data_IF_505847636207
#
_entry.id   IF_505847636207
#
_cell.length_a   1.000
_cell.length_b   1.000
_cell.length_c   1.000
_cell.angle_alpha   90.00
_cell.angle_beta   90.00
_cell.angle_gamma   90.00
#
_symmetry.space_group_name_H-M   'P 1'
#
loop_
_entity.id
_entity.type
_entity.pdbx_description
1 polymer ?
#
# COMPACT_ATOMS: atom_id res chain seq x y z
N UNK A 1 27.55 -28.92 41.77
CA UNK A 1 26.30 -29.41 42.00
C UNK A 1 25.60 -29.27 41.13
N UNK A 2 25.35 -29.46 40.15
CA UNK A 2 24.70 -31.06 39.91
C UNK A 2 23.40 -30.82 40.11
N UNK A 3 22.45 -30.62 38.72
CA UNK A 3 21.69 -31.82 38.09
C UNK A 3 20.36 -32.53 38.09
N UNK A 4 19.39 -32.00 37.93
CA UNK A 4 17.99 -33.08 38.21
C UNK A 4 17.12 -32.46 37.11
N UNK A 5 17.24 -32.75 35.91
CA UNK A 5 16.56 -34.12 35.13
C UNK A 5 15.32 -34.23 35.27
N UNK A 6 14.26 -33.74 34.46
CA UNK A 6 12.90 -34.17 33.43
C UNK A 6 12.63 -35.47 33.89
N UNK A 7 11.42 -35.21 34.22
CA UNK A 7 10.59 -36.61 33.69
C UNK A 7 8.94 -36.28 33.47
N UNK A 8 9.03 -36.61 32.02
CA UNK A 8 7.60 -37.36 31.20
C UNK A 8 5.96 -37.29 31.99
N UNK A 9 5.16 -36.97 31.08
CA UNK A 9 4.02 -37.18 31.52
C UNK A 9 3.16 -39.23 31.16
N UNK A 10 2.52 -39.66 32.07
CA UNK A 10 1.28 -40.05 30.96
C UNK A 10 -0.13 -39.51 31.58
N UNK A 11 -0.91 -39.55 30.85
CA UNK A 11 -2.55 -40.11 30.66
C UNK A 11 -3.17 -39.91 31.55
N UNK A 12 -4.68 -39.33 31.63
CA UNK A 12 -5.98 -40.06 31.69
C UNK A 12 -7.02 -38.64 31.54
N UNK A 13 -7.21 -38.17 29.98
CA UNK A 13 -8.87 -38.59 29.35
C UNK A 13 -9.96 -38.80 30.71
N UNK A 14 -10.64 -37.94 30.19
CA UNK A 14 -12.18 -38.21 30.65
C UNK A 14 -13.09 -37.07 29.88
N UNK A 15 -13.65 -37.59 29.19
CA UNK A 15 -14.70 -36.19 28.23
C UNK A 15 -15.77 -36.07 28.40
N UNK A 16 -16.28 -34.58 28.84
CA UNK A 16 -17.61 -34.61 28.75
C UNK A 16 -17.63 -33.64 27.79
N UNK A 17 -18.72 -34.46 26.71
CA UNK A 17 -19.27 -33.95 25.61
C UNK A 17 -20.48 -32.68 26.02
N UNK A 18 -20.22 -31.50 25.61
CA UNK A 18 -20.77 -30.46 25.78
C UNK A 18 -21.49 -30.19 24.11
N UNK A 19 -22.49 -30.56 23.79
CA UNK A 19 -22.58 -29.87 22.33
C UNK A 19 -22.08 -28.83 21.61
N UNK A 20 -21.32 -28.62 21.12
CA UNK A 20 -20.93 -27.72 20.16
C UNK A 20 -22.24 -27.12 19.02
N UNK A 21 -23.05 -27.00 19.64
CA UNK A 21 -24.20 -25.89 18.44
C UNK A 21 -22.86 -24.72 17.57
N UNK A 22 -21.75 -25.84 16.60
CA UNK A 22 -21.41 -24.78 15.64
C UNK A 22 -21.90 -23.99 14.50
N UNK A 23 -22.93 -22.97 15.41
CA UNK A 23 -23.08 -22.27 14.03
C UNK A 23 -21.03 -21.83 13.36
N UNK A 24 -21.22 -22.49 12.54
CA UNK A 24 -20.12 -21.69 11.77
C UNK A 24 -20.70 -20.55 11.76
N UNK A 25 -20.07 -19.02 12.49
CA UNK A 25 -19.87 -18.12 11.77
C UNK A 25 -19.27 -17.97 11.01
N UNK A 26 -19.35 -18.24 9.60
CA UNK A 26 -18.49 -18.05 8.47
C UNK A 26 -17.70 -16.82 9.08
N UNK A 27 -16.66 -17.04 8.84
CA UNK A 27 -15.48 -15.49 9.58
C UNK A 27 -15.99 -14.77 8.77
N UNK A 28 -16.34 -13.64 8.75
CA UNK A 28 -17.14 -12.85 8.12
C UNK A 28 -16.02 -11.75 7.76
N UNK A 29 -15.69 -11.09 6.66
CA UNK A 29 -14.67 -10.59 6.22
C UNK A 29 -15.65 -9.16 7.22
N UNK A 30 -14.62 -9.18 8.11
CA UNK A 30 -15.50 -7.44 9.43
C UNK A 30 -14.38 -7.62 10.29
N UNK A 31 -13.48 -7.16 9.60
CA UNK A 31 -12.07 -6.56 10.45
C UNK A 31 -12.23 -5.10 10.37
N UNK A 32 -13.36 -4.69 11.01
CA UNK A 32 -12.87 -3.21 11.88
C UNK A 32 -11.00 -3.61 12.43
N UNK A 33 -10.42 -2.72 11.47
CA UNK A 33 -9.29 -2.48 11.51
C UNK A 33 -9.37 -2.13 13.53
N UNK A 34 -8.63 -2.64 14.02
CA UNK A 34 -8.37 -1.65 15.37
C UNK A 34 -7.40 -0.65 15.34
N UNK A 35 -8.17 0.82 15.49
CA UNK A 35 -6.96 1.72 15.21
C UNK A 35 -6.47 1.78 16.35
N UNK A 36 -5.51 0.80 16.14
CA UNK A 36 -4.05 1.13 16.87
C UNK A 36 -3.56 1.85 16.55
N UNK A 37 -3.74 3.48 17.56
CA UNK A 37 -3.14 4.39 17.00
C UNK A 37 -1.84 4.51 17.42
N UNK A 38 -0.53 3.91 16.73
CA UNK A 38 0.78 4.26 17.11
C UNK A 38 0.87 5.13 17.74
N UNK A 39 1.04 4.71 19.44
CA UNK A 39 1.76 6.48 20.35
C UNK A 39 2.77 6.62 19.83
N UNK A 40 3.27 7.83 19.38
CA UNK A 40 4.61 7.80 19.62
C UNK A 40 5.33 8.03 20.89
N UNK A 41 6.20 7.57 21.00
CA UNK A 41 7.21 7.92 22.49
C UNK A 41 7.27 9.56 22.81
N UNK A 42 7.21 9.85 24.03
CA UNK A 42 8.01 11.63 24.20
C UNK A 42 8.74 11.91 23.51
N UNK A 43 10.13 11.13 23.81
CA UNK A 43 11.10 11.58 23.05
C UNK A 43 11.26 11.47 21.68
N UNK A 44 10.42 10.99 20.58
CA UNK A 44 10.42 10.78 19.35
C UNK A 44 9.26 12.44 18.90
N UNK A 45 8.28 12.72 19.70
CA UNK A 45 7.47 14.00 19.67
C UNK A 45 8.21 14.88 19.59
N UNK A 46 9.29 14.90 20.95
CA UNK A 46 10.05 16.33 21.17
C UNK A 46 11.04 16.66 19.83
N UNK A 47 11.61 15.11 19.35
CA UNK A 47 12.56 15.35 18.62
C UNK A 47 11.75 15.61 17.05
N UNK A 48 10.93 15.49 16.86
CA UNK A 48 10.01 15.86 15.66
C UNK A 48 9.22 17.26 16.11
N UNK A 49 9.18 17.81 17.06
CA UNK A 49 8.42 19.25 17.03
C UNK A 49 9.52 19.91 17.09
N UNK A 50 11.23 19.95 17.19
CA UNK A 50 12.67 20.35 16.98
C UNK A 50 12.83 20.42 15.64
N UNK A 51 12.30 19.21 14.83
CA UNK A 51 12.79 19.42 13.37
C UNK A 51 11.85 19.96 12.60
N UNK A 52 10.71 20.24 12.87
CA UNK A 52 9.67 21.23 12.23
C UNK A 52 10.01 22.49 13.06
N UNK A 53 10.80 22.81 14.06
CA UNK A 53 10.70 23.93 13.97
C UNK A 53 12.18 25.10 13.31
N UNK A 54 12.05 26.04 13.18
CA UNK A 54 13.80 26.81 12.79
C UNK A 54 14.81 25.84 13.75
N UNK A 55 15.87 26.22 13.25
CA UNK A 55 16.95 25.56 13.40
C UNK A 55 17.56 26.48 14.50
N UNK A 56 17.65 26.17 16.06
CA UNK A 56 18.48 27.70 16.79
C UNK A 56 19.87 26.49 17.71
N UNK A 57 20.46 27.03 18.71
CA UNK A 57 21.34 26.16 18.92
C UNK A 57 21.16 25.55 20.13
N UNK A 58 19.98 26.00 20.89
CA UNK A 58 19.24 25.53 22.08
C UNK A 58 18.90 23.87 21.63
N UNK A 59 18.62 23.81 20.10
CA UNK A 59 18.88 22.15 19.35
C UNK A 59 19.83 21.48 19.78
N UNK A 60 20.83 21.89 19.86
CA UNK A 60 22.06 21.11 19.74
C UNK A 60 21.81 20.05 20.44
N UNK A 61 22.06 20.43 22.60
CA UNK A 61 21.96 19.25 23.25
C UNK A 61 20.71 18.34 23.80
N UNK A 62 19.61 18.55 22.96
CA UNK A 62 18.36 17.65 22.48
C UNK A 62 18.64 17.02 21.60
N UNK A 63 19.03 17.32 20.50
CA UNK A 63 19.12 16.21 19.43
C UNK A 63 20.23 15.48 19.31
N UNK A 64 21.74 16.11 20.46
CA UNK A 64 22.65 14.67 20.74
C UNK A 64 22.24 13.62 21.69
N UNK A 65 21.54 14.12 22.71
CA UNK A 65 21.03 13.48 23.90
C UNK A 65 20.17 12.21 22.79
N UNK A 66 19.03 12.95 22.31
CA UNK A 66 18.32 11.86 21.30
C UNK A 66 19.15 10.77 20.82
N UNK A 67 20.30 11.31 19.88
CA UNK A 67 21.04 10.18 18.77
C UNK A 67 21.92 9.02 20.17
N UNK A 68 22.54 9.87 20.90
CA UNK A 68 23.11 8.87 22.08
C UNK A 68 22.30 7.71 22.82
N UNK A 69 21.03 8.18 23.68
CA UNK A 69 19.93 7.77 24.48
C UNK A 69 18.83 7.40 24.50
N UNK A 70 18.32 7.61 23.01
CA UNK A 70 17.29 6.58 22.59
C UNK A 70 16.96 5.46 22.25
N UNK A 71 16.14 4.47 22.77
CA UNK A 71 15.61 3.38 22.25
C UNK A 71 14.60 3.42 21.28
N UNK A 72 14.28 4.03 21.21
CA UNK A 72 12.67 4.48 20.37
C UNK A 72 13.08 3.65 18.73
N UNK A 73 11.81 2.70 18.67
CA UNK A 73 12.21 2.20 17.39
C UNK A 73 12.28 3.30 15.68
N UNK A 74 11.66 4.00 16.13
CA UNK A 74 11.87 5.38 15.24
C UNK A 74 13.17 5.66 15.32
N UNK A 75 14.43 5.60 16.51
CA UNK A 75 15.62 6.52 16.20
C UNK A 75 16.60 5.87 15.31
N UNK A 76 16.38 4.66 14.23
CA UNK A 76 17.07 5.14 12.85
C UNK A 76 16.63 5.72 11.85
N UNK A 77 15.60 6.43 11.51
CA UNK A 77 14.63 7.31 10.94
C UNK A 77 15.05 8.99 11.66
N UNK A 78 14.77 9.23 13.08
CA UNK A 78 14.69 10.38 13.52
C UNK A 78 16.29 10.88 13.95
N UNK A 79 16.99 9.61 14.67
CA UNK A 79 18.10 9.83 14.97
C UNK A 79 18.81 10.44 13.56
N UNK A 80 19.03 9.48 12.19
CA UNK A 80 19.02 9.97 10.58
C UNK A 80 19.11 11.85 10.62
N UNK A 81 17.40 12.39 10.40
CA UNK A 81 17.67 13.51 10.74
C UNK A 81 17.70 14.54 11.87
N UNK A 82 18.34 14.03 13.06
CA UNK A 82 18.82 14.95 14.17
C UNK A 82 20.30 14.86 13.71
N UNK A 83 20.79 14.20 13.09
CA UNK A 83 22.50 14.18 12.72
C UNK A 83 22.34 15.34 11.83
N UNK A 84 21.71 15.28 10.23
CA UNK A 84 21.37 15.88 9.55
C UNK A 84 21.12 17.29 10.01
N UNK A 85 20.28 17.52 10.94
CA UNK A 85 20.07 18.97 11.63
C UNK A 85 21.50 19.37 12.50
N UNK A 86 21.82 18.46 12.74
CA UNK A 86 22.99 18.50 14.14
C UNK A 86 23.99 19.68 13.02
N UNK A 87 23.97 18.59 11.96
CA UNK A 87 25.83 19.06 11.07
C UNK A 87 25.05 20.50 9.75
N UNK A 88 24.08 20.38 9.34
CA UNK A 88 23.60 21.63 8.68
C UNK A 88 24.11 23.06 10.02
N UNK A 89 23.56 22.36 11.09
CA UNK A 89 23.80 23.88 12.26
C UNK A 89 25.35 24.03 12.48
N UNK A 90 26.37 22.79 12.41
CA UNK A 90 27.65 23.24 12.69
C UNK A 90 27.96 23.60 11.01
N UNK A 91 27.68 23.16 9.99
CA UNK A 91 28.60 24.09 8.82
C UNK A 91 27.99 25.73 8.38
N UNK A 92 27.03 25.78 8.72
CA UNK A 92 26.30 27.34 9.31
C UNK A 92 27.88 27.86 10.04
N UNK A 93 28.07 27.85 11.16
CA UNK A 93 28.50 27.78 12.22
C UNK A 93 29.94 27.46 12.03
N UNK A 94 30.45 26.97 10.41
CA UNK A 94 31.58 27.17 9.98
C UNK A 94 32.70 25.64 10.77
N UNK A 95 31.96 24.91 11.81
CA UNK A 95 32.83 23.57 12.29
C UNK A 95 32.47 22.27 11.13
N UNK A 96 33.17 22.77 9.69
CA UNK A 96 32.81 21.21 9.26
C UNK A 96 33.29 19.90 9.87
N UNK A 97 34.30 20.20 10.75
CA UNK A 97 35.00 18.80 11.54
C UNK A 97 33.36 17.69 12.08
N UNK A 98 33.06 18.72 12.82
CA UNK A 98 31.60 18.32 13.30
C UNK A 98 30.44 18.30 12.56
N UNK A 99 30.28 18.30 11.80
CA UNK A 99 29.16 18.48 10.73
C UNK A 99 29.85 16.66 10.12
N UNK A 100 31.09 17.09 9.04
CA UNK A 100 31.64 15.62 8.97
C UNK A 100 31.15 14.31 9.89
N UNK A 101 31.43 14.77 10.87
CA UNK A 101 31.31 13.43 12.19
C UNK A 101 29.54 13.40 12.25
N UNK A 102 29.12 13.82 12.17
CA UNK A 102 27.46 13.93 11.60
C UNK A 102 26.94 12.87 11.02
N UNK A 103 27.57 13.46 10.03
CA UNK A 103 27.15 12.94 9.02
C UNK A 103 27.53 11.61 8.50
N UNK A 104 28.83 11.33 8.40
CA UNK A 104 29.57 10.15 8.26
C UNK A 104 28.61 9.00 9.35
N UNK A 105 28.02 9.26 10.18
CA UNK A 105 27.11 8.28 11.13
C UNK A 105 25.57 8.03 10.39
N UNK A 106 25.43 9.20 9.12
CA UNK A 106 24.00 9.12 8.70
C UNK A 106 23.87 7.35 7.69
N UNK A 107 23.14 6.54 8.18
CA UNK A 107 23.07 5.22 6.97
C UNK A 107 22.67 5.42 5.51
N UNK A 108 23.50 4.32 4.97
CA UNK A 108 23.22 5.08 3.45
C UNK A 108 21.88 4.71 2.79
N UNK A 109 21.16 3.83 2.99
CA UNK A 109 20.01 3.31 2.94
C UNK A 109 18.86 4.54 3.58
N UNK A 110 19.31 5.24 4.41
CA UNK A 110 18.58 6.39 5.24
C UNK A 110 17.72 7.18 4.07
N UNK A 111 16.30 7.61 4.44
CA UNK A 111 15.62 8.78 3.88
C UNK A 111 16.56 9.97 3.77
N UNK A 112 17.49 10.13 4.59
CA UNK A 112 18.64 11.43 5.00
C UNK A 112 19.93 11.17 4.27
N UNK A 113 19.95 9.79 3.17
CA UNK A 113 21.38 9.82 2.81
C UNK A 113 21.77 10.94 1.77
N UNK A 114 20.47 11.02 0.51
CA UNK A 114 20.89 12.24 -0.50
C UNK A 114 21.64 13.93 0.40
N UNK A 115 20.48 14.50 1.59
CA UNK A 115 21.10 15.17 1.96
C UNK A 115 22.23 15.06 2.36
N UNK A 116 22.59 14.39 3.23
CA UNK A 116 23.56 14.05 4.14
C UNK A 116 24.78 14.00 3.08
N UNK A 117 25.14 13.48 1.98
CA UNK A 117 25.57 12.89 0.92
C UNK A 117 26.15 14.87 0.49
N UNK A 118 25.29 15.45 0.06
CA UNK A 118 25.25 16.98 -0.45
C UNK A 118 25.97 17.70 0.80
N UNK A 119 26.00 17.46 1.84
CA UNK A 119 26.09 18.59 2.83
C UNK A 119 27.76 18.15 2.98
N UNK A 120 27.89 16.71 3.04
CA UNK A 120 29.42 16.50 2.80
C UNK A 120 29.86 16.76 1.71
N UNK A 121 29.88 16.84 1.00
CA UNK A 121 30.62 17.73 -0.49
C UNK A 121 30.45 18.95 0.13
N UNK A 122 29.43 19.78 0.28
CA UNK A 122 29.53 21.09 0.87
C UNK A 122 30.27 21.70 1.60
N UNK A 123 30.73 20.38 2.64
CA UNK A 123 31.74 20.75 3.96
C UNK A 123 32.89 20.69 3.35
N UNK A 124 33.23 19.48 2.53
CA UNK A 124 34.71 19.40 1.65
C UNK A 124 35.23 21.04 0.63
N UNK A 125 33.83 21.72 0.25
CA UNK A 125 33.84 22.34 -0.43
C UNK A 125 34.36 23.84 0.45
N UNK A 126 33.90 23.94 1.57
CA UNK A 126 34.50 25.26 2.64
C UNK A 126 35.93 25.30 2.81
N UNK A 127 36.14 23.81 3.11
CA UNK A 127 37.95 23.79 3.34
C UNK A 127 38.69 24.10 1.95
N UNK A 128 37.76 23.84 0.92
CA UNK A 128 38.78 24.06 -0.12
C UNK A 128 39.17 22.37 -0.88
N UNK A 129 38.63 21.50 -0.23
CA UNK A 129 38.92 20.02 -0.87
C UNK A 129 37.86 19.64 -2.25
N UNK A 130 38.24 20.43 -3.14
CA UNK A 130 37.38 19.95 -4.09
C UNK A 130 37.21 18.87 -4.89
N UNK A 131 38.40 17.67 -4.61
CA UNK A 131 38.27 16.96 -4.82
C UNK A 131 37.53 15.82 -4.14
N UNK A 132 37.39 16.06 -2.92
CA UNK A 132 36.25 14.79 -2.07
C UNK A 132 35.53 15.67 -2.51
N UNK A 133 34.76 16.90 -2.29
CA UNK A 133 33.62 17.46 -2.49
C UNK A 133 32.91 16.91 -3.69
N UNK A 134 33.54 17.21 -5.42
CA UNK A 134 33.23 15.82 -6.26
C UNK A 134 33.26 14.43 -6.12
N UNK A 135 33.96 14.05 -5.35
CA UNK A 135 33.91 12.36 -4.75
C UNK A 135 32.10 12.07 -4.57
N UNK A 136 32.25 12.91 -3.82
CA UNK A 136 30.70 12.72 -3.01
C UNK A 136 29.36 13.20 -3.77
N UNK A 137 29.78 14.16 -4.36
CA UNK A 137 28.60 14.49 -5.82
C UNK A 137 28.49 13.30 -7.01
N UNK A 138 29.39 12.77 -7.14
CA UNK A 138 29.64 11.56 -8.67
C UNK A 138 29.23 10.58 -8.07
N UNK A 139 29.44 10.21 -6.30
CA UNK A 139 28.81 8.84 -5.89
C UNK A 139 27.82 9.19 -5.82
N UNK A 140 26.89 10.21 -4.73
CA UNK A 140 25.36 10.39 -4.67
C UNK A 140 24.49 10.28 -6.25
N UNK A 141 24.82 11.18 -7.10
CA UNK A 141 24.45 11.16 -8.44
C UNK A 141 24.12 9.57 -9.45
N UNK A 142 25.34 8.50 -8.90
CA UNK A 142 25.38 7.46 -9.24
C UNK A 142 24.22 6.68 -8.30
N UNK A 143 24.55 6.23 -6.87
CA UNK A 143 23.10 5.69 -5.71
C UNK A 143 22.00 6.60 -6.09
N UNK A 144 21.82 7.52 -6.37
CA UNK A 144 20.18 8.05 -6.58
C UNK A 144 20.10 8.18 -8.19
N UNK A 145 20.30 7.75 -9.19
CA UNK A 145 19.85 8.47 -10.21
C UNK A 145 18.77 9.26 -10.50
N UNK A 146 17.58 8.65 -9.93
CA UNK A 146 16.14 9.12 -9.71
C UNK A 146 15.74 10.57 -9.07
N UNK A 147 16.88 11.11 -8.02
CA UNK A 147 16.84 12.45 -7.41
C UNK A 147 17.43 13.41 -8.02
N UNK A 148 16.42 14.58 -7.95
CA UNK A 148 17.00 15.96 -9.12
C UNK A 148 17.85 16.16 -8.14
N UNK A 149 18.26 16.15 -7.08
CA UNK A 149 19.71 17.13 -6.10
C UNK A 149 20.70 15.84 -6.18
N UNK A 150 20.30 14.87 -6.23
CA UNK A 150 21.05 14.25 -6.51
C UNK A 150 21.83 14.41 -8.28
N UNK A 151 21.36 14.37 -8.98
CA UNK A 151 21.60 14.37 -10.32
C UNK A 151 22.49 15.85 -10.63
N UNK A 152 21.49 17.28 -9.83
CA UNK A 152 22.48 18.38 -9.93
C UNK A 152 23.97 17.99 -9.35
N UNK A 153 24.45 17.43 -8.35
CA UNK A 153 25.71 17.08 -8.41
C UNK A 153 26.72 17.09 -9.32
N UNK A 154 26.17 16.44 -10.96
CA UNK A 154 27.26 16.52 -11.84
C UNK A 154 27.22 17.39 -12.51
N UNK A 155 26.24 18.22 -12.57
CA UNK A 155 26.33 19.95 -12.87
C UNK A 155 27.49 20.58 -12.43
N UNK A 156 27.04 20.75 -10.87
CA UNK A 156 27.97 21.29 -9.89
C UNK A 156 29.47 20.46 -10.44
N UNK A 157 30.09 19.55 -10.49
CA UNK A 157 31.15 18.96 -10.73
C UNK A 157 31.85 19.37 -11.94
N UNK A 158 30.79 19.49 -12.98
CA UNK A 158 31.37 19.86 -13.87
C UNK A 158 31.48 21.10 -14.01
N UNK A 159 30.85 21.95 -13.68
CA UNK A 159 31.27 23.26 -13.40
C UNK A 159 32.34 23.66 -12.37
N UNK A 160 32.94 22.28 -11.52
CA UNK A 160 34.29 22.55 -10.93
C UNK A 160 35.29 22.92 -11.71
N UNK A 161 35.16 21.49 -12.57
CA UNK A 161 36.17 21.28 -13.46
C UNK A 161 36.18 22.38 -14.53
N UNK A 162 34.99 22.83 -15.48
CA UNK A 162 35.35 24.20 -16.16
C UNK A 162 35.75 24.98 -15.82
N UNK A 163 35.41 25.87 -14.24
CA UNK A 163 36.31 26.83 -13.68
C UNK A 163 37.77 26.63 -13.90
N UNK A 164 38.09 25.25 -13.51
CA UNK A 164 39.67 24.98 -13.71
C UNK A 164 39.93 25.02 -14.93
N UNK A 165 39.84 25.19 -15.74
CA UNK A 165 39.82 24.79 -17.17
C UNK A 165 40.02 23.73 -17.71
N UNK A 166 39.79 22.67 -17.13
CA UNK A 166 40.07 20.94 -17.29
C UNK A 166 38.17 20.46 -18.25
N UNK A 167 38.59 21.38 -19.24
CA UNK A 167 37.66 21.09 -19.70
C UNK A 167 37.21 19.27 -20.44
N UNK A 168 38.08 18.97 -20.51
CA UNK A 168 38.28 17.09 -20.98
C UNK A 168 37.52 16.17 -19.99
N UNK A 169 37.34 16.80 -18.26
CA UNK A 169 36.62 16.10 -17.22
C UNK A 169 34.86 16.99 -17.39
N UNK A 170 35.04 18.11 -17.44
CA UNK A 170 34.00 18.86 -17.61
C UNK A 170 32.57 18.10 -18.13
N UNK A 171 33.25 18.08 -19.57
CA UNK A 171 32.05 17.56 -20.82
C UNK A 171 31.53 16.23 -20.40
N UNK A 172 32.18 15.06 -20.14
CA UNK A 172 31.22 13.77 -19.92
C UNK A 172 30.52 14.25 -18.47
N UNK A 173 30.74 14.95 -17.87
CA UNK A 173 30.19 15.43 -16.58
C UNK A 173 28.15 16.27 -17.10
N UNK A 174 28.13 17.10 -17.89
CA UNK A 174 27.37 17.65 -18.38
C UNK A 174 26.46 16.59 -19.11
N UNK A 175 27.06 15.83 -20.23
CA UNK A 175 26.64 14.84 -21.12
C UNK A 175 26.09 13.73 -19.84
N UNK A 176 26.39 13.46 -18.57
CA UNK A 176 26.02 12.23 -18.12
C UNK A 176 24.21 13.17 -17.19
N UNK A 177 24.66 14.41 -16.88
CA UNK A 177 23.69 15.01 -16.63
C UNK A 177 22.60 15.08 -17.12
N UNK A 178 22.79 15.43 -18.54
CA UNK A 178 21.68 15.12 -19.41
C UNK A 178 20.74 13.59 -20.11
N UNK A 179 21.52 13.35 -20.03
CA UNK A 179 21.38 11.47 -20.47
C UNK A 179 20.64 11.11 -19.18
N UNK A 180 20.50 11.20 -17.80
CA UNK A 180 19.58 11.16 -16.30
C UNK A 180 18.72 12.05 -16.50
N UNK A 181 18.71 13.70 -16.38
CA UNK A 181 17.48 13.85 -17.20
C UNK A 181 16.61 13.45 -18.03
N UNK A 182 16.61 13.40 -19.17
CA UNK A 182 15.98 12.43 -20.35
C UNK A 182 15.53 11.44 -19.57
N UNK A 183 16.42 10.38 -19.40
CA UNK A 183 16.04 9.38 -19.09
C UNK A 183 14.71 9.49 -17.76
N UNK A 184 15.01 10.28 -16.48
CA UNK A 184 14.57 10.58 -15.73
C UNK A 184 12.56 11.42 -16.16
N UNK A 185 12.84 12.26 -17.09
CA UNK A 185 11.53 12.98 -18.01
C UNK A 185 10.82 12.02 -18.62
N UNK A 186 11.37 10.47 -18.97
CA UNK A 186 10.79 9.80 -19.90
C UNK A 186 9.96 8.77 -18.85
N UNK A 187 10.71 8.38 -17.93
CA UNK A 187 9.83 7.46 -16.89
C UNK A 187 8.90 8.35 -16.47
N UNK A 188 8.89 9.77 -15.95
CA UNK A 188 7.79 10.43 -15.51
C UNK A 188 7.01 10.80 -16.86
N UNK A 189 6.80 11.02 -18.18
CA UNK A 189 6.09 10.71 -18.64
C UNK A 189 5.23 9.61 -19.38
N UNK A 190 6.00 8.52 -18.98
CA UNK A 190 5.11 7.10 -19.01
C UNK A 190 4.20 7.03 -17.89
N UNK A 191 4.77 7.67 -16.89
CA UNK A 191 3.99 7.66 -15.62
C UNK A 191 2.56 8.21 -15.77
N UNK A 192 2.82 9.23 -16.24
CA UNK A 192 1.60 10.53 -16.87
C UNK A 192 0.33 9.44 -17.71
N UNK A 193 0.79 8.80 -17.97
CA UNK A 193 0.17 7.86 -19.39
C UNK A 193 -0.59 7.01 -18.78
N UNK A 194 0.03 6.34 -17.83
CA UNK A 194 -0.36 5.53 -16.80
C UNK A 194 -0.14 5.36 -15.23
N UNK A 195 -0.93 6.07 -14.57
CA UNK A 195 -0.87 6.81 -13.44
C UNK A 195 -0.87 5.37 -12.11
N UNK A 196 -1.33 4.05 -12.96
CA UNK A 196 -1.76 2.90 -12.15
C UNK A 196 -0.88 2.45 -11.52
N UNK A 197 0.55 2.64 -12.27
CA UNK A 197 1.93 1.95 -12.44
C UNK A 197 2.04 2.51 -10.31
N UNK A 198 1.63 3.73 -10.38
CA UNK A 198 1.92 4.46 -8.91
C UNK A 198 1.91 3.29 -7.54
N UNK A 199 0.61 3.01 -7.68
CA UNK A 199 -0.01 2.14 -6.78
C UNK A 199 0.82 0.97 -6.25
N UNK A 200 1.15 -0.06 -7.17
CA UNK A 200 2.37 -0.99 -7.02
C UNK A 200 3.55 -0.29 -6.09
N UNK A 201 4.23 1.03 -6.38
CA UNK A 201 5.37 1.66 -6.08
C UNK A 201 4.77 1.98 -4.15
N UNK A 202 3.65 2.76 -4.22
CA UNK A 202 3.05 3.12 -2.97
C UNK A 202 2.90 2.64 -1.89
N UNK A 203 2.53 1.06 -2.14
CA UNK A 203 2.25 -0.37 -2.09
C UNK A 203 3.22 -1.03 -1.33
N UNK A 204 4.42 -1.42 -2.07
CA UNK A 204 5.49 -1.67 -1.57
C UNK A 204 6.75 -1.03 -1.24
N UNK A 205 7.13 -0.14 -1.59
CA UNK A 205 8.31 0.97 -1.21
C UNK A 205 8.53 0.95 -0.03
N UNK A 206 9.48 0.62 0.88
CA UNK A 206 10.33 1.22 1.89
C UNK A 206 10.49 2.70 1.50
N UNK A 207 9.73 3.50 1.91
CA UNK A 207 10.44 5.20 1.59
C UNK A 207 12.00 5.74 2.31
N UNK A 208 12.51 4.76 2.39
CA UNK A 208 13.94 5.04 2.63
C UNK A 208 15.20 5.12 1.60
N UNK A 209 14.64 4.11 1.08
CA UNK A 209 16.04 3.68 -0.56
C UNK A 209 15.46 4.66 -2.10
N UNK A 210 14.86 6.05 -1.88
CA UNK A 210 14.65 6.18 -3.01
C UNK A 210 15.55 6.56 -4.12
N UNK A 211 15.53 5.59 -5.36
CA UNK A 211 16.61 5.56 -6.03
C UNK A 211 16.35 5.99 -7.42
N UNK A 212 14.84 5.60 -7.78
CA UNK A 212 14.19 6.14 -8.60
C UNK A 212 13.59 7.56 -8.35
N UNK A 213 12.76 8.31 -9.86
CA UNK A 213 12.28 9.25 -10.25
C UNK A 213 10.66 9.33 -9.59
N UNK A 214 10.19 7.79 -9.54
CA UNK A 214 9.08 7.31 -9.22
C UNK A 214 8.60 7.62 -7.58
N UNK A 215 9.69 7.24 -6.73
CA UNK A 215 10.31 7.20 -5.77
C UNK A 215 9.85 8.53 -5.37
N UNK A 216 10.71 9.22 -5.48
CA UNK A 216 10.83 10.86 -5.19
C UNK A 216 9.25 11.48 -5.54
N UNK A 217 8.31 11.08 -6.60
CA UNK A 217 7.61 11.96 -6.81
C UNK A 217 6.37 10.95 -5.80
N UNK A 218 6.29 10.18 -5.18
CA UNK A 218 5.96 10.07 -3.95
C UNK A 218 6.13 10.68 -2.60
N UNK A 219 7.57 10.72 -2.68
CA UNK A 219 8.08 11.36 -1.52
C UNK A 219 7.28 12.82 -1.48
N UNK A 220 7.04 13.45 -2.89
CA UNK A 220 6.88 14.67 -3.06
C UNK A 220 5.34 14.66 -2.65
N UNK A 221 4.35 13.90 -3.10
CA UNK A 221 3.07 13.72 -3.02
C UNK A 221 2.70 13.56 -1.53
N UNK A 222 3.62 12.48 -0.75
CA UNK A 222 3.54 12.12 0.55
C UNK A 222 3.80 14.02 1.77
N UNK A 223 5.39 14.41 0.93
CA UNK A 223 5.22 15.54 2.10
C UNK A 223 4.21 16.89 1.88
N UNK A 224 3.43 17.16 0.66
CA UNK A 224 2.56 17.94 0.52
C UNK A 224 1.30 17.80 1.49
N UNK A 225 1.11 18.40 2.57
CA UNK A 225 0.13 18.68 3.63
C UNK A 225 -1.05 18.52 3.55
N UNK A 226 -1.79 19.01 2.05
CA UNK A 226 -2.63 19.34 1.63
C UNK A 226 -3.37 17.96 1.15
N UNK A 227 -2.10 16.74 0.75
CA UNK A 227 -2.52 15.92 0.14
C UNK A 227 -2.80 14.58 0.92
N UNK A 228 -3.94 13.72 -0.23
CA UNK A 228 -4.82 12.90 0.78
C UNK A 228 -4.02 11.70 0.54
N UNK A 229 -2.87 11.56 -0.49
CA UNK A 229 -2.01 10.59 -0.24
C UNK A 229 -1.71 9.07 0.39
N UNK A 230 -1.07 9.92 1.71
CA UNK A 230 -1.22 9.06 3.40
C UNK A 230 -2.65 8.11 3.34
N UNK A 231 -3.77 8.91 3.29
CA UNK A 231 -4.92 8.15 3.97
C UNK A 231 -5.30 7.50 2.53
N UNK A 232 -5.81 7.65 1.39
CA UNK A 232 -5.40 6.82 0.02
C UNK A 232 -4.96 5.68 0.35
N UNK A 233 -3.40 5.67 0.78
CA UNK A 233 -2.36 4.42 0.13
C UNK A 233 -2.99 3.32 1.52
N UNK A 234 -3.26 4.12 2.97
CA UNK A 234 -3.86 3.41 3.74
C UNK A 234 -4.92 2.64 3.15
N UNK A 235 -6.07 3.48 2.73
CA UNK A 235 -7.02 2.66 2.20
C UNK A 235 -6.94 1.65 1.16
N UNK A 236 -6.05 2.28 0.20
CA UNK A 236 -5.03 0.98 -0.89
C UNK A 236 -4.85 -0.68 -0.48
N UNK A 237 -4.09 -0.30 0.71
CA UNK A 237 -3.39 -1.31 1.63
C UNK A 237 -4.52 -2.10 1.83
N UNK A 238 -5.19 -1.55 3.13
CA UNK A 238 -6.59 -2.23 3.11
C UNK A 238 -7.49 -2.89 2.73
N UNK A 239 -7.64 -2.50 1.53
CA UNK A 239 -8.25 -3.06 0.47
C UNK A 239 -7.77 -3.70 -0.63
N UNK A 240 -6.95 -4.22 -0.46
CA UNK A 240 -5.84 -4.81 -0.90
C UNK A 240 -6.12 -6.44 0.19
N UNK A 241 -5.87 -6.33 1.40
CA UNK A 241 -6.44 -7.77 2.22
C UNK A 241 -8.22 -7.92 2.48
N UNK A 242 -8.64 -7.17 1.92
CA UNK A 242 -9.86 -7.04 1.84
C UNK A 242 -10.60 -7.81 1.06
N UNK A 243 -9.99 -7.40 -0.53
CA UNK A 243 -9.83 -8.23 -1.53
C UNK A 243 -9.76 -10.09 -1.48
N UNK A 244 -8.95 -9.98 -0.95
CA UNK A 244 -7.88 -11.59 -0.49
C UNK A 244 -9.32 -12.17 0.28
N UNK A 245 -9.41 -11.68 1.39
CA UNK A 245 -10.68 -12.30 2.48
C UNK A 245 -12.15 -12.62 1.43
N UNK A 246 -12.30 -11.65 0.67
CA UNK A 246 -13.69 -11.59 0.14
C UNK A 246 -13.71 -12.20 -0.93
N UNK A 247 -12.53 -13.30 -1.99
CA UNK A 247 -12.51 -14.17 -2.58
C UNK A 247 -12.55 -15.53 -2.06
N UNK A 248 -12.35 -15.45 -0.75
CA UNK A 248 -12.45 -17.30 0.21
C UNK A 248 -13.90 -17.29 0.54
N UNK A 249 -14.24 -16.24 0.97
CA UNK A 249 -15.70 -15.83 1.09
C UNK A 249 -16.64 -16.34 0.15
N UNK A 250 -16.19 -15.88 -1.29
CA UNK A 250 -16.65 -16.12 -2.80
C UNK A 250 -16.71 -17.55 -2.85
N UNK A 251 -15.33 -18.44 -2.64
CA UNK A 251 -15.52 -19.54 -3.28
C UNK A 251 -15.82 -20.83 -2.22
N UNK A 252 -16.45 -20.02 -1.13
CA UNK A 252 -17.21 -20.73 0.40
C UNK A 252 -18.68 -20.71 -0.13
N UNK A 253 -18.69 -19.77 -0.55
CA UNK A 253 -20.50 -18.92 -1.31
C UNK A 253 -20.62 -20.38 -2.18
N UNK A 254 -19.72 -20.08 -3.11
CA UNK A 254 -20.11 -20.57 -4.60
C UNK A 254 -20.46 -22.33 -4.31
N UNK A 255 -19.51 -22.94 -3.09
CA UNK A 255 -19.74 -24.25 -2.95
C UNK A 255 -21.42 -24.70 -1.97
N UNK A 256 -21.33 -23.73 -1.15
CA UNK A 256 -22.36 -24.06 -0.72
C UNK A 256 -23.67 -23.78 -1.30
N UNK A 257 -23.85 -22.79 -2.71
CA UNK A 257 -24.78 -22.64 -3.49
C UNK A 257 -24.69 -23.98 -4.52
N UNK A 258 -23.67 -24.56 -4.87
CA UNK A 258 -23.73 -25.85 -5.74
C UNK A 258 -24.06 -27.06 -4.94
N UNK A 259 -23.74 -26.79 -3.61
CA UNK A 259 -24.20 -28.28 -3.09
C UNK A 259 -25.83 -27.81 -2.76
N UNK A 260 -26.31 -26.95 -2.51
CA UNK A 260 -27.86 -26.63 -2.83
C UNK A 260 -29.06 -27.09 -3.65
N UNK A 261 -27.81 -26.44 -4.96
CA UNK A 261 -28.45 -26.86 -6.27
C UNK A 261 -28.21 -28.21 -6.94
N UNK A 262 -27.34 -29.13 -6.88
CA UNK A 262 -26.94 -30.27 -6.68
C UNK A 262 -28.44 -31.54 -5.60
N UNK A 263 -28.61 -30.94 -4.23
CA UNK A 263 -29.81 -31.12 -3.52
C UNK A 263 -31.25 -30.95 -4.42
N UNK A 264 -31.67 -30.28 -4.81
CA UNK A 264 -33.12 -29.53 -5.59
C UNK A 264 -32.87 -30.81 -7.02
N UNK A 265 -31.87 -30.76 -7.35
CA UNK A 265 -31.60 -31.40 -8.81
C UNK A 265 -32.02 -32.92 -8.31
N UNK A 266 -31.44 -33.38 -7.21
CA UNK A 266 -31.65 -34.91 -6.98
C UNK A 266 -33.14 -34.63 -6.22
N UNK A 267 -33.69 -33.93 -6.15
CA UNK A 267 -35.22 -34.11 -5.27
C UNK A 267 -36.37 -33.53 -5.98
N UNK A 268 -35.90 -33.32 -7.39
CA UNK A 268 -36.79 -32.80 -8.15
C UNK A 268 -38.13 -33.68 -8.76
N UNK A 269 -37.12 -35.09 -9.09
CA UNK A 269 -37.96 -36.00 -9.06
C UNK A 269 -39.25 -36.25 -8.20
N UNK A 270 -38.80 -36.23 -6.95
CA UNK A 270 -39.50 -36.62 -5.56
C UNK A 270 -40.37 -35.56 -5.73
N UNK A 271 -40.23 -34.38 -6.18
CA UNK A 271 -41.24 -33.28 -5.74
C UNK A 271 -42.36 -33.24 -6.86
N UNK A 272 -41.78 -33.96 -8.24
CA UNK A 272 -42.75 -34.16 -9.14
C UNK A 272 -44.14 -35.28 -8.59
N UNK A 273 -43.54 -36.21 -8.36
CA UNK A 273 -44.00 -37.37 -7.80
C UNK A 273 -45.21 -37.14 -6.49
N UNK A 274 -44.54 -36.12 -5.82
CA UNK A 274 -45.91 -35.54 -4.36
C UNK A 274 -46.31 -34.28 -5.13
N UNK A 275 -46.07 -33.82 -6.29
CA UNK A 275 -47.20 -33.24 -6.52
C UNK A 275 -48.23 -33.58 -7.34
N UNK A 276 -47.80 -34.56 -8.07
CA UNK A 276 -48.91 -35.34 -8.55
C UNK A 276 -49.70 -35.84 -7.70
N UNK A 277 -49.50 -36.64 -6.88
CA UNK A 277 -50.30 -37.23 -5.81
C UNK A 277 -50.52 -36.50 -5.07
N UNK A 278 -50.24 -34.95 -4.36
CA UNK A 278 -50.95 -34.04 -4.28
C UNK A 278 -52.43 -33.67 -4.76
N UNK A 279 -52.15 -33.29 -6.45
CA UNK A 279 -53.11 -32.97 -6.96
C UNK A 279 -54.15 -34.20 -6.93
N UNK A 280 -53.95 -35.22 -7.01
CA UNK A 280 -55.02 -36.59 -7.04
C UNK A 280 -55.67 -36.32 -5.82
N UNK A 281 -55.00 -36.55 -5.06
CA UNK A 281 -55.42 -36.25 -3.38
C UNK A 281 -56.92 -35.17 -3.31
N UNK A 282 -56.23 -33.79 -3.64
CA UNK A 282 -56.93 -32.93 -3.44
C UNK A 282 -58.29 -32.91 -4.50
N UNK A 283 -58.13 -33.48 -5.25
CA UNK A 283 -58.93 -33.67 -6.51
C UNK A 283 -60.07 -35.28 -5.85
N UNK A 284 -59.98 -36.06 -4.89
CA UNK A 284 -60.28 -36.81 -4.54
C UNK A 284 -61.36 -36.67 -2.81
N UNK A 285 -60.59 -35.59 -2.71
CA UNK A 285 -61.31 -34.77 -1.08
C UNK A 285 -62.27 -34.09 -1.99
N UNK A 286 -62.38 -33.27 -3.05
CA UNK A 286 -63.47 -32.71 -3.65
C UNK A 286 -64.58 -33.42 -4.22
N UNK A 287 -64.40 -34.71 -4.49
CA UNK A 287 -65.13 -35.73 -4.89
C UNK A 287 -66.01 -36.30 -3.71
N UNK A 288 -65.03 -36.53 -2.34
CA UNK A 288 -65.73 -37.09 -1.37
C UNK A 288 -66.70 -36.08 -1.05
N UNK A 289 -66.00 -34.67 -0.79
CA UNK A 289 -66.80 -33.86 -0.08
C UNK A 289 -68.34 -33.60 -1.13
N UNK A 290 -68.19 -33.44 -2.52
CA UNK A 290 -69.12 -33.32 -3.42
C UNK A 290 -70.37 -34.79 -2.92
N UNK A 291 -69.71 -36.11 -2.90
CA UNK A 291 -70.92 -36.97 -2.47
C UNK A 291 -71.34 -37.51 -1.14
N UNK A 292 -70.42 -36.95 0.02
CA UNK A 292 -70.71 -36.61 1.02
C UNK A 292 -72.24 -35.11 1.47
N UNK A 293 -71.90 -34.60 1.04
CA UNK A 293 -73.26 -33.19 0.47
C UNK A 293 -74.41 -34.24 0.36
N UNK A 294 -74.39 -34.73 -0.97
CA UNK A 294 -75.27 -35.80 -1.06
C UNK A 294 -76.25 -37.17 -0.03
N UNK A 295 -75.26 -37.55 0.71
CA UNK A 295 -75.50 -38.30 1.35
C UNK A 295 -74.55 -38.10 2.69
N UNK A 296 -75.65 -37.54 3.59
CA UNK A 296 -74.38 -36.90 4.69
C UNK A 296 -74.10 -37.74 6.43
N UNK A 297 -75.06 -38.98 5.97
CA UNK A 297 -74.99 -40.21 7.45
C UNK A 297 -73.84 -41.28 6.71
N UNK A 298 -73.37 -40.94 5.46
CA UNK A 298 -72.53 -42.01 5.22
C UNK A 298 -71.18 -42.25 6.02
N UNK A 299 -70.86 -42.63 7.17
CA UNK A 299 -70.33 -42.54 7.96
C UNK A 299 -68.85 -43.27 7.32
N UNK A 300 -68.63 -44.47 6.56
CA UNK A 300 -67.63 -44.73 5.51
C UNK A 300 -66.60 -43.03 4.80
N UNK A 301 -67.62 -42.82 4.31
CA UNK A 301 -67.51 -41.73 3.34
C UNK A 301 -66.43 -40.76 4.56
N UNK A 302 -67.00 -39.98 5.44
CA UNK A 302 -66.74 -39.29 6.53
C UNK A 302 -65.41 -39.72 6.74
N UNK A 303 -64.94 -41.11 6.71
CA UNK A 303 -63.60 -42.00 7.06
C UNK A 303 -62.84 -41.51 6.14
N UNK A 304 -63.11 -41.98 5.37
CA UNK A 304 -62.33 -41.93 4.06
C UNK A 304 -62.20 -40.36 3.41
N UNK A 305 -62.61 -39.41 3.58
CA UNK A 305 -62.36 -37.73 3.58
C UNK A 305 -60.93 -37.38 4.75
N UNK A 306 -61.34 -38.42 5.68
CA UNK A 306 -60.36 -37.36 7.12
C UNK A 306 -59.30 -38.37 6.44
N UNK A 307 -59.15 -39.61 6.50
CA UNK A 307 -57.93 -40.16 5.80
C UNK A 307 -57.44 -39.34 4.49
N UNK A 308 -58.21 -38.61 3.98
CA UNK A 308 -57.94 -38.41 2.70
C UNK A 308 -56.68 -36.64 2.79
N UNK A 309 -57.62 -35.98 3.79
CA UNK A 309 -57.33 -34.80 4.45
C UNK A 309 -55.90 -35.31 5.12
N UNK A 310 -55.63 -35.97 5.76
CA UNK A 310 -54.19 -36.39 6.80
C UNK A 310 -53.56 -36.98 5.42
N UNK A 311 -53.30 -37.42 4.09
CA UNK A 311 -52.67 -37.99 3.03
C UNK A 311 -52.40 -36.39 2.67
N UNK A 312 -52.80 -35.53 2.62
CA UNK A 312 -52.94 -34.12 2.03
C UNK A 312 -51.78 -33.79 2.80
N UNK A 313 -52.28 -33.63 4.30
CA UNK A 313 -50.78 -32.74 5.01
C UNK A 313 -50.09 -33.45 5.10
N UNK A 314 -49.44 -34.71 5.30
CA UNK A 314 -48.59 -35.50 5.24
C UNK A 314 -47.97 -35.13 3.61
N UNK A 315 -48.44 -35.00 2.90
CA UNK A 315 -47.89 -34.25 1.08
C UNK A 315 -47.05 -33.40 1.41
N UNK A 316 -48.17 -32.24 1.81
CA UNK A 316 -47.15 -30.90 2.47
C UNK A 316 -46.49 -31.09 3.11
N UNK A 317 -46.49 -31.98 3.88
CA UNK A 317 -45.39 -31.85 4.81
C UNK A 317 -44.34 -32.24 3.90
N UNK A 318 -43.94 -33.47 3.50
CA UNK A 318 -42.83 -33.77 2.57
C UNK A 318 -42.71 -32.77 1.74
N UNK A 319 -43.39 -31.72 0.88
CA UNK A 319 -42.89 -31.03 -0.54
C UNK A 319 -42.30 -30.12 0.78
N UNK A 320 -42.72 -29.36 1.98
CA UNK A 320 -42.19 -28.70 2.78
C UNK A 320 -40.67 -29.12 3.16
N UNK A 321 -40.35 -30.31 3.28
CA UNK A 321 -39.15 -30.87 3.66
C UNK A 321 -38.39 -31.28 2.31
N UNK A 322 -38.87 -31.33 1.31
CA UNK A 322 -38.12 -31.41 -0.25
C UNK A 322 -37.90 -29.99 -0.35
N UNK A 323 -38.34 -29.00 -0.01
CA UNK A 323 -37.90 -27.95 -0.60
C UNK A 323 -38.49 -27.62 -1.91
N UNK A 324 -38.03 -26.16 -2.71
CA UNK A 324 -38.31 -25.37 -3.59
C UNK A 324 -36.97 -25.28 -4.37
N UNK A 325 -37.24 -24.79 -5.40
CA UNK A 325 -36.00 -24.29 -6.73
C UNK A 325 -35.18 -23.43 -6.52
N UNK A 326 -36.03 -22.59 -5.70
CA UNK A 326 -35.25 -21.23 -5.21
C UNK A 326 -34.11 -21.74 -4.46
N UNK A 327 -32.99 -20.80 -4.57
CA UNK A 327 -31.69 -20.86 -3.98
C UNK A 327 -32.93 -20.50 -1.90
N UNK A 328 -32.55 -21.23 -0.90
CA UNK A 328 -32.37 -20.89 0.23
C UNK A 328 -32.09 -19.21 0.78
N UNK A 329 -32.99 -19.07 1.35
CA UNK A 329 -33.06 -17.83 1.52
C UNK A 329 -31.98 -16.96 2.07
N UNK A 330 -31.50 -17.70 3.36
CA UNK A 330 -29.90 -17.38 3.76
C UNK A 330 -29.02 -17.57 2.74
N UNK A 331 -28.79 -18.62 1.82
CA UNK A 331 -27.54 -17.94 0.75
C UNK A 331 -27.92 -16.92 -0.39
N UNK A 332 -29.21 -16.06 -0.41
CA UNK A 332 -29.43 -15.02 -0.95
C UNK A 332 -29.23 -14.43 -0.62
N UNK A 333 -29.69 -14.15 0.49
CA UNK A 333 -28.89 -13.32 1.71
C UNK A 333 -27.68 -12.69 1.82
N UNK A 334 -26.85 -14.15 1.68
CA UNK A 334 -25.49 -14.03 1.99
C UNK A 334 -24.98 -13.67 0.31
N UNK A 335 -25.03 -14.07 -0.58
CA UNK A 335 -24.54 -13.94 -1.85
C UNK A 335 -24.87 -12.20 -1.94
N UNK A 336 -26.33 -11.69 -1.74
CA UNK A 336 -26.66 -9.92 -1.72
C UNK A 336 -25.80 -9.26 -0.83
N UNK A 337 -25.04 -9.46 0.39
CA UNK A 337 -24.52 -9.22 1.17
C UNK A 337 -23.08 -8.91 0.73
N UNK A 338 -22.26 -10.24 0.31
CA UNK A 338 -21.52 -10.08 -0.59
C UNK A 338 -21.10 -9.34 -1.49
N UNK A 339 -22.17 -9.04 -2.86
CA UNK A 339 -22.28 -8.15 -4.02
C UNK A 339 -22.14 -6.73 -3.52
N UNK A 340 -22.52 -6.21 -1.83
CA UNK A 340 -22.78 -5.40 -1.65
C UNK A 340 -21.76 -4.82 -1.12
N UNK A 341 -21.08 -5.53 -0.25
CA UNK A 341 -19.34 -5.22 0.08
C UNK A 341 -18.42 -6.03 -0.72
N UNK A 342 -18.68 -6.12 -1.99
CA UNK A 342 -17.45 -5.92 -3.12
C UNK A 342 -17.49 -4.41 -4.07
N UNK A 343 -19.18 -4.42 -4.35
CA UNK A 343 -19.77 -2.87 -4.68
C UNK A 343 -19.16 -1.61 -3.78
N UNK A 344 -19.28 -1.72 -2.78
CA UNK A 344 -18.79 -0.85 -1.72
C UNK A 344 -16.70 -0.65 -1.77
N UNK A 345 -16.64 -1.80 -1.64
CA UNK A 345 -15.47 -2.46 -1.79
C UNK A 345 -14.84 -1.49 -3.42
N UNK A 346 -15.26 -2.06 -4.18
CA UNK A 346 -14.79 -1.34 -5.38
C UNK A 346 -14.82 0.47 -5.64
N UNK A 347 -15.73 0.96 -4.69
CA UNK A 347 -15.60 2.72 -4.83
C UNK A 347 -15.01 3.04 -4.10
N UNK A 348 -14.62 2.10 -2.98
CA UNK A 348 -13.69 3.12 -1.82
C UNK A 348 -12.50 3.06 -2.84
N UNK A 349 -11.80 1.79 -3.24
CA UNK A 349 -10.60 1.68 -4.30
C UNK A 349 -10.51 2.85 -5.28
N UNK A 350 -11.98 2.88 -5.67
CA UNK A 350 -12.01 4.28 -7.10
C UNK A 350 -11.88 5.36 -6.44
N UNK A 351 -11.93 5.94 -5.16
CA UNK A 351 -12.28 6.85 -4.84
C UNK A 351 -10.74 7.17 -4.05
N UNK A 352 -10.01 6.24 -3.93
CA UNK A 352 -8.90 6.33 -2.83
C UNK A 352 -7.60 6.25 -4.28
N UNK A 353 -7.74 5.63 -5.42
CA UNK A 353 -6.81 5.88 -7.04
C UNK A 353 -7.13 7.35 -7.23
N UNK A 354 -8.26 7.86 -7.26
CA UNK A 354 -8.35 8.99 -7.34
C UNK A 354 -8.16 10.20 -6.95
N UNK A 355 -7.68 9.82 -5.62
CA UNK A 355 -7.16 11.05 -4.62
C UNK A 355 -5.84 11.03 -5.27
N UNK A 356 -5.14 9.53 -5.21
CA UNK A 356 -3.76 9.31 -5.54
C UNK A 356 -3.59 10.18 -7.02
N UNK A 357 -4.03 10.16 -7.94
CA UNK A 357 -4.00 10.86 -9.26
C UNK A 357 -4.12 12.31 -9.13
N UNK A 358 -5.07 13.05 -7.93
CA UNK A 358 -5.36 13.67 -8.18
C UNK A 358 -3.54 14.89 -7.18
N UNK A 359 -2.94 14.29 -6.62
CA UNK A 359 -1.53 14.73 -5.88
C UNK A 359 -0.75 14.38 -6.86
N UNK A 360 -0.90 13.40 -7.79
CA UNK A 360 0.35 13.24 -9.09
C UNK A 360 -0.21 14.24 -9.73
N UNK A 361 -1.52 14.90 -10.83
CA UNK A 361 -1.12 15.83 -11.40
C UNK A 361 -0.68 17.11 -10.38
N UNK A 362 -0.79 17.22 -9.56
CA UNK A 362 -0.01 18.17 -8.75
C UNK A 362 1.12 18.39 -8.71
N UNK A 363 1.65 17.66 -8.18
CA UNK A 363 3.23 17.18 -8.27
C UNK A 363 4.16 16.58 -9.42
N UNK A 364 3.70 16.27 -9.96
CA UNK A 364 3.92 15.56 -11.66
C UNK A 364 4.66 17.03 -12.73
N UNK A 365 4.09 18.21 -12.48
CA UNK A 365 4.11 19.46 -12.80
C UNK A 365 5.66 20.20 -12.86
N UNK A 366 5.58 20.05 -11.20
CA UNK A 366 6.61 20.46 -10.84
C UNK A 366 8.45 19.78 -10.57
N UNK A 367 7.77 18.41 -10.83
CA UNK A 367 8.77 17.15 -10.71
C UNK A 367 9.34 17.62 -12.38
N UNK A 368 8.43 17.27 -13.33
CA UNK A 368 8.92 17.42 -14.54
C UNK A 368 9.81 18.93 -14.80
N UNK A 369 9.38 19.69 -13.95
CA UNK A 369 10.22 21.32 -14.64
C UNK A 369 11.19 21.37 -13.55
N UNK A 370 11.96 20.59 -12.76
CA UNK A 370 13.28 20.35 -12.54
C UNK A 370 13.67 19.91 -13.09
N UNK A 371 13.65 18.33 -13.88
CA UNK A 371 14.75 17.96 -14.96
C UNK A 371 14.36 18.75 -16.15
N UNK A 372 13.55 19.66 -16.63
CA UNK A 372 13.70 20.31 -17.77
C UNK A 372 15.08 21.50 -17.35
N UNK A 373 15.15 22.21 -16.06
CA UNK A 373 16.04 23.12 -15.48
C UNK A 373 17.23 22.63 -15.46
N UNK A 374 17.38 21.65 -15.04
CA UNK A 374 19.09 20.75 -14.96
C UNK A 374 18.99 20.57 -16.25
N UNK A 375 18.35 19.93 -17.12
CA UNK A 375 19.09 19.97 -18.36
C UNK A 375 19.34 20.84 -19.17
N UNK A 376 19.08 22.47 -18.97
CA UNK A 376 19.06 23.35 -19.01
C UNK A 376 20.42 24.17 -18.81
N UNK A 377 20.76 23.61 -17.39
CA UNK A 377 21.86 24.33 -16.84
C UNK A 377 22.72 23.36 -17.52
N UNK A 378 22.69 22.09 -17.59
CA UNK A 378 24.06 21.14 -18.06
C UNK A 378 24.26 21.28 -19.44
N UNK A 379 23.05 21.79 -20.46
CA UNK A 379 23.30 22.26 -21.86
C UNK A 379 24.28 23.41 -21.54
N UNK A 380 23.48 24.62 -20.83
CA UNK A 380 24.55 26.01 -20.39
C UNK A 380 25.86 25.66 -20.58
N UNK A 381 25.99 24.62 -19.33
CA UNK A 381 27.62 24.65 -19.35
C UNK A 381 28.02 23.80 -20.45
N UNK A 382 27.58 23.09 -20.84
CA UNK A 382 28.39 22.25 -22.32
C UNK A 382 28.64 23.83 -23.63
N UNK A 383 27.26 24.56 -23.45
CA UNK A 383 27.69 25.56 -24.32
C UNK A 383 28.85 26.20 -24.24
N UNK A 384 29.01 26.68 -22.96
CA UNK A 384 30.48 27.94 -22.48
C UNK A 384 31.14 26.98 -22.55
N UNK A 385 31.50 25.86 -22.14
CA UNK A 385 33.04 24.70 -22.52
C UNK A 385 33.09 24.92 -24.50
N UNK A 386 32.16 24.91 -25.20
CA UNK A 386 32.32 25.06 -26.61
C UNK A 386 32.56 26.51 -27.12
N UNK A 387 32.20 27.18 -26.33
CA UNK A 387 32.39 28.97 -26.34
C UNK A 387 34.25 29.12 -26.05
N UNK A 388 34.50 28.31 -24.72
CA UNK A 388 35.79 29.02 -24.63
C UNK A 388 36.75 28.47 -25.10
N UNK A 389 36.21 26.84 -25.88
CA UNK A 389 37.51 26.55 -26.76
C UNK A 389 38.01 26.97 -28.00
N UNK A 390 36.62 27.82 -28.69
CA UNK A 390 36.53 28.67 -29.71
C UNK A 390 37.55 29.88 -29.44
N UNK A 391 37.23 30.58 -28.43
CA UNK A 391 38.07 31.52 -28.17
C UNK A 391 39.56 31.75 -27.69
N UNK A 392 39.78 30.06 -27.21
CA UNK A 392 41.12 30.20 -26.77
C UNK A 392 41.71 29.85 -27.96
N UNK A 393 41.33 28.95 -29.29
CA UNK A 393 41.62 28.89 -30.66
C UNK A 393 42.00 29.93 -31.61
N UNK A 394 41.11 30.64 -31.38
CA UNK A 394 41.53 32.27 -31.54
C UNK A 394 42.50 32.81 -31.45
N UNK A 395 42.87 32.70 -30.18
CA UNK A 395 44.30 33.75 -29.53
C UNK A 395 45.20 33.09 -30.19
N UNK A 396 45.46 31.49 -30.24
CA UNK A 396 46.78 31.02 -30.53
C UNK A 396 46.75 31.01 -32.39
N UNK A 397 46.33 31.51 -32.60
CA UNK A 397 46.03 31.91 -34.59
C UNK A 397 46.47 33.55 -34.57
N UNK A 398 46.81 34.33 -33.68
CA UNK A 398 47.50 35.52 -33.58
C UNK A 398 48.78 35.63 -32.61
N UNK A 399 49.82 34.87 -33.48
CA UNK A 399 51.31 34.82 -32.98
C UNK A 399 52.18 34.93 -34.64
#
# INVERSE_FOLDING_TARGET
>A
MMIYMDKSAPRLVMAVLLALSTQVQAATCVSEHPQTGVALAQSDRSVIALLDSRADASQVSPLIHYNQQSNSINKPILGNYARLRLAAMALRDGDTAFARTQLSQIEQNSPAAVDAALLLAESYRRDGNEEQARAWLLRTAARFPGNPRAVSGLVLAGDDWRNQGAYAQALPLYNLALNKAAENLKALNELEANPDRLYRTMTNTVAGNSTTVMDQLVLAMVRDEQSQVLPATRKLMAANERIRCLREEETSLNNAIQHATARDLSNGAFRTAANMEKTATEQEIEDLKRIIANAPNAIELQQQLAEAQDRLNRLNNRLDQLGGTALPAQLEARKAAMESRKAKLNQDLKTARHQVRIALTEELPAMKRYYRNLAGEAQLGKAQLLQSKKTASTLVGFK
#
